data_IF_243185840408
#
_entry.id   IF_243185840408
#
_cell.length_a   1.000
_cell.length_b   1.000
_cell.length_c   1.000
_cell.angle_alpha   90.00
_cell.angle_beta   90.00
_cell.angle_gamma   90.00
#
_symmetry.space_group_name_H-M   'P 1'
#
loop_
_entity.id
_entity.type
_entity.pdbx_description
1 polymer ?
#
# COMPACT_ATOMS: atom_id res chain seq x y z
N UNK A 1 -1.41 -5.68 -6.24
CA UNK A 1 0.00 -6.14 -5.54
C UNK A 1 -0.50 -6.36 -3.93
N UNK A 2 -0.29 -7.06 -3.45
CA UNK A 2 -0.51 -8.02 -1.47
C UNK A 2 -1.67 -6.97 -0.74
N UNK A 3 -1.40 -5.95 -1.03
CA UNK A 3 -1.69 -4.76 -0.40
C UNK A 3 -3.33 -4.12 -0.55
N UNK A 4 -4.15 -5.03 -1.45
CA UNK A 4 -5.50 -4.39 -1.50
C UNK A 4 -6.14 -5.47 -2.67
N UNK A 5 -7.26 -5.47 -3.73
CA UNK A 5 -7.63 -6.77 -4.79
C UNK A 5 -6.97 -6.68 -5.38
N UNK A 6 -7.17 -7.88 -6.27
CA UNK A 6 -6.26 -8.44 -7.37
C UNK A 6 -6.51 -7.23 -8.72
N UNK A 7 -5.95 -6.67 -9.66
CA UNK A 7 -6.20 -6.35 -10.80
C UNK A 7 -5.04 -6.66 -12.28
N UNK A 8 -5.92 -6.32 -13.55
CA UNK A 8 -4.64 -7.29 -14.00
C UNK A 8 -3.93 -6.27 -14.68
N UNK A 9 -2.49 -6.64 -14.37
CA UNK A 9 -1.04 -4.96 -14.76
C UNK A 9 -1.31 -4.94 -16.01
N UNK A 10 -1.30 -3.80 -16.43
CA UNK A 10 -1.33 -3.39 -18.14
C UNK A 10 0.14 -3.83 -18.39
N UNK A 11 1.20 -4.31 -17.67
CA UNK A 11 2.39 -4.97 -18.20
C UNK A 11 3.10 -5.99 -17.52
N UNK A 12 3.92 -6.85 -17.75
CA UNK A 12 4.26 -8.12 -17.29
C UNK A 12 6.10 -8.18 -17.46
N UNK A 13 7.06 -7.97 -16.30
CA UNK A 13 8.83 -7.76 -16.76
C UNK A 13 9.13 -9.57 -16.76
N UNK A 14 9.35 -9.89 -18.04
CA UNK A 14 10.01 -11.49 -18.16
C UNK A 14 11.29 -11.84 -18.06
N UNK A 15 12.17 -12.54 -17.31
CA UNK A 15 13.35 -12.56 -17.33
C UNK A 15 13.59 -14.19 -18.56
N UNK A 16 14.82 -13.51 -19.05
CA UNK A 16 15.05 -14.89 -20.29
C UNK A 16 15.50 -15.65 -19.97
N UNK A 17 16.29 -16.24 -18.17
CA UNK A 17 16.77 -16.96 -18.02
C UNK A 17 16.32 -17.53 -16.66
N UNK A 18 16.92 -18.32 -15.71
CA UNK A 18 17.19 -18.74 -14.60
C UNK A 18 17.24 -17.36 -13.80
N UNK A 19 16.59 -17.74 -12.31
CA UNK A 19 16.40 -16.10 -11.92
C UNK A 19 17.57 -15.57 -11.57
N UNK A 20 18.61 -16.06 -11.12
CA UNK A 20 20.19 -15.73 -10.67
C UNK A 20 21.32 -15.82 -12.16
N UNK A 21 20.67 -16.08 -13.13
CA UNK A 21 21.37 -15.92 -14.57
C UNK A 21 21.66 -13.82 -15.47
N UNK A 22 22.56 -13.99 -15.81
CA UNK A 22 22.64 -12.58 -16.88
C UNK A 22 21.76 -12.94 -17.99
N UNK A 23 20.58 -13.09 -17.84
CA UNK A 23 19.83 -12.90 -18.87
C UNK A 23 19.51 -11.70 -18.30
N UNK A 24 18.48 -11.08 -20.05
CA UNK A 24 17.74 -10.21 -20.37
C UNK A 24 16.40 -9.77 -19.67
N UNK A 25 15.87 -9.03 -19.03
CA UNK A 25 14.58 -8.35 -19.10
C UNK A 25 13.76 -8.58 -20.04
N UNK A 26 12.30 -8.76 -20.55
CA UNK A 26 11.74 -8.30 -21.35
C UNK A 26 10.55 -8.01 -21.15
N UNK A 27 9.89 -6.53 -21.41
CA UNK A 27 8.63 -5.93 -20.70
C UNK A 27 7.56 -5.79 -21.52
N UNK A 28 6.26 -6.45 -21.86
CA UNK A 28 5.65 -6.51 -22.82
C UNK A 28 4.36 -6.59 -22.25
N UNK A 29 2.72 -5.99 -23.09
CA UNK A 29 1.54 -6.06 -22.32
C UNK A 29 1.28 -7.37 -22.04
N UNK A 30 0.63 -7.42 -20.64
CA UNK A 30 0.04 -8.72 -19.81
C UNK A 30 -0.76 -10.09 -21.32
N UNK A 31 -1.62 -9.14 -22.01
CA UNK A 31 -2.17 -10.07 -22.82
C UNK A 31 -1.39 -11.02 -23.93
N UNK A 32 -0.14 -9.92 -24.19
CA UNK A 32 0.88 -10.10 -24.78
C UNK A 32 1.26 -11.77 -24.82
N UNK A 33 1.87 -11.70 -23.06
CA UNK A 33 2.50 -12.39 -22.66
C UNK A 33 1.70 -13.49 -22.27
N UNK A 34 0.54 -13.74 -22.09
CA UNK A 34 -0.34 -14.69 -22.00
C UNK A 34 -0.50 -15.52 -23.43
N UNK A 35 -0.66 -14.59 -24.52
CA UNK A 35 -0.43 -15.34 -26.04
C UNK A 35 0.72 -15.83 -25.94
N UNK A 36 1.92 -15.28 -25.96
CA UNK A 36 3.22 -15.98 -25.86
C UNK A 36 2.98 -17.59 -25.37
N UNK A 37 2.97 -17.21 -24.01
CA UNK A 37 2.57 -18.91 -22.68
C UNK A 37 1.93 -20.08 -23.68
N UNK A 38 0.60 -19.27 -23.87
CA UNK A 38 -0.29 -19.92 -23.98
C UNK A 38 0.09 -20.64 -25.39
N UNK A 39 0.80 -20.14 -26.78
CA UNK A 39 0.67 -20.66 -27.86
C UNK A 39 2.01 -21.75 -27.55
N UNK A 40 2.49 -21.75 -26.44
CA UNK A 40 4.35 -22.10 -26.49
C UNK A 40 3.71 -23.41 -25.36
N UNK A 41 3.11 -23.43 -24.58
CA UNK A 41 2.52 -24.52 -23.44
C UNK A 41 1.42 -25.49 -23.88
N UNK A 42 0.53 -25.30 -25.09
CA UNK A 42 -0.59 -26.02 -25.64
C UNK A 42 -0.72 -25.72 -27.03
N UNK A 43 -1.22 -26.69 -27.32
CA UNK A 43 -1.55 -26.95 -28.84
C UNK A 43 -2.68 -26.61 -29.44
N UNK A 44 -2.79 -25.46 -30.93
CA UNK A 44 -3.68 -25.16 -31.35
C UNK A 44 -5.43 -25.99 -32.08
N UNK A 45 -4.28 -27.41 -31.98
CA UNK A 45 -6.10 -28.13 -32.59
C UNK A 45 -6.62 -28.85 -31.36
N UNK A 46 -6.25 -28.45 -30.03
CA UNK A 46 -6.78 -29.08 -28.97
C UNK A 46 -8.75 -28.63 -29.06
N UNK A 47 -9.02 -29.52 -28.39
CA UNK A 47 -10.92 -28.83 -27.70
C UNK A 47 -10.49 -27.60 -27.54
N UNK A 48 -11.42 -26.79 -27.63
CA UNK A 48 -11.78 -25.69 -27.33
C UNK A 48 -11.20 -25.65 -25.27
N UNK A 49 -12.39 -26.51 -25.16
CA UNK A 49 -12.68 -26.45 -23.65
C UNK A 49 -11.42 -26.35 -22.87
N UNK A 50 -10.38 -27.56 -23.57
CA UNK A 50 -8.87 -27.62 -22.92
C UNK A 50 -8.29 -26.67 -23.09
N UNK A 51 -8.45 -25.96 -24.36
CA UNK A 51 -7.80 -24.48 -24.32
C UNK A 51 -7.80 -23.25 -23.55
N UNK A 52 -9.45 -22.99 -23.31
CA UNK A 52 -9.85 -22.03 -22.45
C UNK A 52 -9.25 -22.55 -21.40
N UNK A 53 -9.56 -23.89 -20.64
CA UNK A 53 -8.97 -24.54 -19.11
C UNK A 53 -7.40 -24.13 -18.62
N UNK A 54 -6.96 -24.16 -20.04
CA UNK A 54 -5.41 -23.81 -19.76
C UNK A 54 -4.82 -22.48 -19.70
N UNK A 55 -5.66 -21.32 -20.35
CA UNK A 55 -5.63 -20.25 -20.47
C UNK A 55 -6.01 -19.59 -19.32
N UNK A 56 -6.85 -20.07 -18.78
CA UNK A 56 -7.51 -19.84 -17.07
C UNK A 56 -5.76 -19.95 -16.04
N UNK A 57 -5.65 -20.99 -15.95
CA UNK A 57 -4.48 -21.67 -15.60
C UNK A 57 -3.23 -20.80 -15.73
N UNK A 58 -2.84 -20.17 -17.47
CA UNK A 58 -1.25 -19.72 -17.10
C UNK A 58 -1.73 -18.29 -16.52
N UNK A 59 -2.96 -17.37 -16.92
CA UNK A 59 -3.45 -16.03 -16.36
C UNK A 59 -3.79 -15.85 -14.94
N UNK A 60 -3.81 -17.23 -14.34
CA UNK A 60 -4.04 -16.96 -12.86
C UNK A 60 -2.66 -17.18 -12.13
N UNK A 61 -1.68 -18.29 -12.74
CA UNK A 61 -0.68 -18.30 -11.96
C UNK A 61 0.47 -16.94 -12.48
N UNK A 62 0.63 -16.48 -13.87
CA UNK A 62 0.91 -14.99 -13.98
C UNK A 62 0.81 -13.78 -13.10
N UNK A 63 -0.47 -13.68 -12.89
CA UNK A 63 -1.19 -13.23 -12.27
C UNK A 63 -0.51 -13.50 -10.29
N UNK A 64 -0.76 -14.31 -9.93
CA UNK A 64 0.04 -15.10 -8.52
C UNK A 64 1.40 -14.47 -8.38
N UNK A 65 2.22 -14.23 -9.09
CA UNK A 65 3.35 -13.75 -9.16
C UNK A 65 3.47 -12.80 -9.49
N UNK A 66 2.99 -11.78 -9.88
CA UNK A 66 2.88 -10.32 -9.77
C UNK A 66 2.33 -9.83 -8.24
N UNK A 67 0.81 -10.95 -8.10
CA UNK A 67 0.15 -10.26 -6.78
C UNK A 67 0.75 -10.35 -5.89
N UNK A 68 1.73 -11.87 -5.57
CA UNK A 68 2.83 -11.70 -4.66
C UNK A 68 3.88 -10.93 -4.34
N UNK A 69 4.13 -10.42 -5.83
CA UNK A 69 5.67 -10.11 -5.66
C UNK A 69 6.55 -11.04 -5.29
N UNK A 70 6.21 -12.09 -6.06
CA UNK A 70 7.39 -13.21 -5.82
C UNK A 70 8.65 -13.37 -6.20
N UNK A 71 9.15 -12.79 -7.10
CA UNK A 71 10.57 -12.07 -6.92
C UNK A 71 11.01 -10.52 -6.83
N UNK A 72 10.14 -9.97 -7.15
CA UNK A 72 10.24 -8.23 -6.60
C UNK A 72 10.44 -9.05 -4.66
N UNK A 73 10.21 -9.41 -4.15
CA UNK A 73 10.06 -9.37 -2.61
C UNK A 73 11.37 -10.14 -2.49
N UNK A 74 12.72 -10.87 -3.08
CA UNK A 74 13.37 -11.68 -3.07
C UNK A 74 14.73 -11.05 -4.06
N UNK A 75 14.29 -9.29 -3.78
CA UNK A 75 15.47 -8.34 -4.71
C UNK A 75 15.68 -8.77 -6.10
N UNK A 76 14.83 -9.15 -7.22
CA UNK A 76 14.80 -9.27 -8.64
C UNK A 76 14.07 -8.01 -8.88
N UNK A 77 14.08 -7.32 -9.74
CA UNK A 77 13.71 -6.56 -10.93
C UNK A 77 12.42 -7.06 -11.98
N UNK A 78 12.31 -8.22 -12.01
CA UNK A 78 11.56 -8.68 -12.48
C UNK A 78 9.87 -9.42 -12.51
N UNK A 79 8.89 -9.75 -12.81
CA UNK A 79 8.00 -10.11 -12.38
C UNK A 79 7.95 -11.90 -11.96
N UNK A 80 8.48 -12.68 -13.12
CA UNK A 80 8.12 -14.13 -13.96
C UNK A 80 9.53 -14.29 -15.04
N UNK A 81 9.88 -15.47 -14.23
CA UNK A 81 10.83 -16.06 -15.64
C UNK A 81 10.56 -17.18 -16.87
N UNK A 82 11.11 -16.81 -18.20
CA UNK A 82 10.60 -17.30 -19.40
C UNK A 82 10.86 -19.20 -19.08
N UNK A 83 11.50 -19.68 -17.98
CA UNK A 83 11.61 -20.88 -18.40
C UNK A 83 10.47 -21.99 -17.31
N UNK A 84 10.46 -22.89 -18.04
CA UNK A 84 9.67 -24.39 -16.63
C UNK A 84 10.02 -24.51 -15.83
N UNK A 85 10.91 -24.68 -15.66
CA UNK A 85 11.92 -25.17 -14.21
C UNK A 85 11.38 -24.45 -13.15
N UNK A 86 11.09 -22.93 -13.43
CA UNK A 86 10.52 -21.72 -12.24
C UNK A 86 9.07 -21.43 -12.29
N UNK A 87 8.63 -21.19 -13.46
CA UNK A 87 7.51 -20.73 -13.92
C UNK A 87 6.55 -21.19 -15.55
N UNK A 88 6.14 -20.45 -16.27
CA UNK A 88 6.13 -20.76 -17.49
C UNK A 88 7.08 -20.85 -18.91
N UNK A 89 6.84 -21.16 -19.63
CA UNK A 89 7.62 -21.16 -21.24
C UNK A 89 7.12 -20.11 -21.98
N UNK A 90 7.97 -19.30 -21.70
CA UNK A 90 8.02 -18.00 -22.54
C UNK A 90 9.24 -18.05 -23.97
N UNK A 91 8.77 -17.77 -25.26
CA UNK A 91 9.63 -17.38 -25.70
C UNK A 91 10.17 -16.24 -26.12
N UNK A 92 10.94 -15.34 -26.62
CA UNK A 92 11.23 -14.17 -26.95
C UNK A 92 10.68 -14.14 -28.24
N UNK A 93 9.84 -13.42 -28.95
CA UNK A 93 10.13 -12.88 -30.53
C UNK A 93 9.18 -14.19 -31.44
N UNK A 94 8.63 -14.70 -30.62
CA UNK A 94 7.66 -15.90 -31.46
C UNK A 94 6.21 -15.31 -32.01
N UNK A 95 6.02 -15.85 -32.96
CA UNK A 95 4.40 -15.47 -33.34
C UNK A 95 3.59 -16.43 -32.56
N UNK A 96 2.41 -16.23 -32.61
CA UNK A 96 1.43 -16.80 -31.83
C UNK A 96 0.22 -17.20 -32.77
N UNK A 97 0.00 -18.13 -32.76
CA UNK A 97 -1.44 -19.52 -32.83
C UNK A 97 -2.85 -18.13 -32.80
N UNK A 98 -3.37 -18.25 -34.41
CA UNK A 98 -4.47 -16.93 -34.34
C UNK A 98 -5.73 -17.32 -33.57
N UNK A 99 -6.05 -18.97 -33.09
CA UNK A 99 -7.03 -19.06 -32.54
C UNK A 99 -7.16 -18.97 -30.94
N UNK A 100 -5.48 -18.87 -30.54
CA UNK A 100 -5.22 -19.01 -29.81
C UNK A 100 -5.31 -17.75 -28.92
N UNK A 101 -4.72 -16.65 -30.06
CA UNK A 101 -5.01 -15.12 -29.53
C UNK A 101 -6.32 -14.87 -29.50
N UNK A 102 -7.21 -15.28 -30.14
CA UNK A 102 -8.77 -15.06 -29.60
C UNK A 102 -9.23 -15.25 -28.67
N UNK A 103 -8.62 -16.65 -28.11
CA UNK A 103 -8.96 -17.41 -26.74
C UNK A 103 -8.80 -15.99 -25.75
N UNK A 104 -7.55 -15.63 -25.77
CA UNK A 104 -6.81 -15.08 -25.05
C UNK A 104 -7.64 -13.41 -24.96
N UNK A 105 -7.55 -12.68 -26.10
CA UNK A 105 -8.40 -11.50 -26.00
C UNK A 105 -9.43 -11.34 -25.08
N UNK A 106 -10.19 -12.41 -25.32
CA UNK A 106 -11.42 -13.00 -24.55
C UNK A 106 -11.19 -13.04 -23.05
N UNK A 107 -10.35 -13.92 -22.45
CA UNK A 107 -9.95 -14.80 -20.59
C UNK A 107 -8.93 -13.85 -20.53
N UNK A 108 -7.75 -12.91 -20.84
CA UNK A 108 -6.29 -12.65 -20.00
C UNK A 108 -7.00 -11.64 -18.79
N UNK A 109 -7.92 -11.58 -19.01
CA UNK A 109 -8.80 -11.01 -17.79
C UNK A 109 -9.54 -11.38 -16.81
N UNK A 110 -9.92 -12.44 -16.99
CA UNK A 110 -10.51 -13.45 -16.00
C UNK A 110 -9.27 -14.73 -15.51
N UNK A 111 -9.26 -14.79 -14.23
CA UNK A 111 -8.32 -15.72 -13.13
C UNK A 111 -8.92 -16.43 -12.63
N UNK A 112 -8.45 -17.50 -11.42
CA UNK A 112 -8.87 -18.67 -11.20
C UNK A 112 -8.75 -18.47 -9.51
N UNK A 113 -9.63 -18.49 -8.30
CA UNK A 113 -9.21 -17.74 -7.16
C UNK A 113 -10.00 -19.24 -6.16
N UNK A 114 -9.82 -19.28 -5.43
CA UNK A 114 -10.01 -20.08 -4.12
C UNK A 114 -11.54 -19.11 -3.29
N UNK A 115 -12.35 -19.64 -3.56
CA UNK A 115 -13.70 -19.30 -2.77
C UNK A 115 -13.12 -18.77 -1.49
N UNK A 116 -13.63 -17.88 -1.11
CA UNK A 116 -13.67 -17.29 0.74
C UNK A 116 -11.89 -16.09 0.26
N UNK A 117 -11.44 -16.59 -0.92
CA UNK A 117 -9.82 -15.99 -0.97
C UNK A 117 -9.93 -14.62 -1.97
N UNK A 118 -8.71 -13.83 -2.22
CA UNK A 118 -9.27 -12.59 -3.14
C UNK A 118 -7.92 -12.94 -4.19
N UNK A 119 -6.89 -13.47 -3.59
CA UNK A 119 -5.58 -14.12 -4.44
C UNK A 119 -5.96 -14.69 -5.58
N UNK A 120 -4.76 -14.37 -6.65
CA UNK A 120 -5.50 -14.80 -7.65
C UNK A 120 -4.76 -16.76 -7.41
N UNK A 121 -5.13 -17.73 -7.48
CA UNK A 121 -5.01 -19.43 -7.07
C UNK A 121 -3.25 -19.56 -8.08
N UNK A 122 -2.23 -19.90 -7.28
CA UNK A 122 -1.33 -19.97 -8.07
C UNK A 122 -1.22 -21.96 -8.54
N UNK A 123 -2.29 -21.45 -9.79
CA UNK A 123 -2.25 -22.56 -11.16
C UNK A 123 -1.40 -23.57 -11.43
N UNK A 124 -0.28 -24.08 -10.37
CA UNK A 124 0.66 -24.92 -11.20
C UNK A 124 -0.11 -26.09 -11.77
N UNK A 125 1.17 -25.88 -13.41
CA UNK A 125 0.15 -27.26 -14.57
C UNK A 125 1.99 -27.58 -14.73
N UNK A 126 1.89 -28.83 -15.37
CA UNK A 126 2.57 -29.50 -16.30
C UNK A 126 2.06 -30.33 -17.36
N UNK A 127 2.83 -30.45 -18.19
CA UNK A 127 2.35 -31.43 -19.55
C UNK A 127 1.44 -32.44 -19.34
N UNK A 128 1.82 -33.19 -18.14
CA UNK A 128 0.78 -34.39 -17.57
C UNK A 128 1.35 -35.82 -18.51
N UNK A 129 1.92 -35.75 -19.55
CA UNK A 129 2.74 -36.98 -20.40
C UNK A 129 4.33 -37.32 -20.33
N UNK A 130 5.23 -36.73 -20.31
CA UNK A 130 6.26 -37.01 -19.46
C UNK A 130 6.70 -36.55 -17.88
N UNK A 131 5.94 -35.54 -17.55
CA UNK A 131 5.60 -35.16 -15.89
C UNK A 131 4.45 -34.81 -15.47
N UNK A 132 4.10 -35.65 -14.28
CA UNK A 132 3.00 -35.27 -13.79
C UNK A 132 3.38 -34.23 -12.31
N UNK A 133 2.46 -33.77 -11.88
CA UNK A 133 2.37 -32.49 -10.94
C UNK A 133 1.35 -32.68 -10.08
N UNK A 134 1.19 -32.20 -8.63
CA UNK A 134 -0.04 -31.91 -8.22
C UNK A 134 -1.63 -31.16 -8.74
N UNK A 135 -0.98 -29.99 -9.63
CA UNK A 135 -1.93 -28.96 -10.40
C UNK A 135 -1.95 -29.41 -11.82
N UNK A 136 -2.67 -28.81 -12.70
CA UNK A 136 -3.42 -28.89 -14.07
C UNK A 136 -2.56 -29.81 -14.91
N UNK A 137 -3.01 -30.87 -15.33
CA UNK A 137 -2.35 -31.52 -16.50
C UNK A 137 -2.70 -31.20 -18.20
N UNK A 138 -1.78 -30.46 -18.56
CA UNK A 138 -2.29 -30.14 -20.00
C UNK A 138 -3.12 -30.83 -20.62
N UNK A 139 -2.60 -32.13 -20.88
CA UNK A 139 -2.62 -32.91 -22.19
C UNK A 139 -4.15 -34.14 -20.84
N UNK A 140 -3.53 -33.88 -20.03
CA UNK A 140 -4.88 -34.56 -19.20
C UNK A 140 -6.43 -33.55 -19.08
N UNK A 141 -6.39 -31.90 -19.55
CA UNK A 141 -7.41 -31.38 -20.12
C UNK A 141 -8.13 -31.83 -21.68
N UNK A 142 -6.99 -32.49 -22.03
CA UNK A 142 -7.87 -32.79 -23.46
C UNK A 142 -8.70 -34.02 -23.53
N UNK A 143 -8.40 -34.95 -22.71
CA UNK A 143 -8.90 -36.22 -22.25
C UNK A 143 -10.39 -35.90 -21.64
N UNK A 144 -10.56 -34.96 -20.68
CA UNK A 144 -11.64 -34.38 -19.99
C UNK A 144 -13.13 -33.89 -21.15
N UNK A 145 -12.20 -32.84 -22.23
CA UNK A 145 -12.54 -32.22 -22.96
C UNK A 145 -13.46 -32.96 -23.60
N UNK A 146 -12.85 -34.16 -24.21
CA UNK A 146 -13.54 -35.38 -25.14
C UNK A 146 -14.27 -35.87 -24.39
N UNK A 147 -14.47 -36.07 -22.89
CA UNK A 147 -15.52 -36.47 -22.24
C UNK A 147 -16.53 -35.64 -22.32
N UNK A 148 -16.43 -34.19 -22.90
CA UNK A 148 -17.68 -33.39 -22.77
C UNK A 148 -17.44 -32.31 -21.64
N UNK A 149 -16.54 -32.49 -20.85
CA UNK A 149 -16.61 -31.28 -19.55
C UNK A 149 -16.39 -29.86 -19.99
N UNK A 150 -16.80 -29.13 -19.36
CA UNK A 150 -16.53 -27.31 -19.60
C UNK A 150 -15.30 -26.92 -19.23
N UNK A 151 -14.51 -25.87 -19.51
CA UNK A 151 -13.76 -25.22 -19.06
C UNK A 151 -13.60 -24.95 -17.59
N UNK A 152 -14.69 -24.63 -17.03
CA UNK A 152 -14.40 -24.56 -15.41
C UNK A 152 -14.68 -25.95 -14.67
N UNK A 153 -15.35 -27.01 -15.17
CA UNK A 153 -15.64 -28.49 -14.63
C UNK A 153 -14.18 -29.42 -14.99
N UNK A 154 -13.40 -29.08 -15.91
CA UNK A 154 -11.63 -29.23 -15.98
C UNK A 154 -11.06 -28.80 -15.06
N UNK A 155 -10.68 -26.95 -14.65
CA UNK A 155 -10.62 -26.52 -13.69
C UNK A 155 -11.12 -26.92 -12.30
N UNK A 156 -12.15 -27.42 -11.85
CA UNK A 156 -12.35 -27.73 -10.74
C UNK A 156 -11.77 -29.34 -10.42
N UNK A 157 -12.07 -29.94 -11.60
CA UNK A 157 -11.15 -31.24 -11.46
C UNK A 157 -9.90 -31.33 -10.89
N UNK A 158 -9.12 -30.49 -11.17
CA UNK A 158 -7.78 -30.13 -11.13
C UNK A 158 -7.03 -29.62 -9.51
N UNK A 159 -7.82 -28.17 -9.35
CA UNK A 159 -7.47 -27.33 -8.19
C UNK A 159 -8.92 -27.82 -7.02
N UNK A 160 -9.79 -28.52 -7.67
CA UNK A 160 -10.80 -28.74 -6.34
C UNK A 160 -12.18 -28.13 -6.23
N UNK A 161 -13.09 -27.96 -5.94
CA UNK A 161 -14.80 -27.53 -5.95
C UNK A 161 -15.14 -26.36 -5.71
N UNK A 162 -14.25 -26.22 -4.78
CA UNK A 162 -14.05 -24.75 -3.93
C UNK A 162 -13.02 -23.42 -4.98
N UNK A 163 -13.18 -23.16 -5.99
CA UNK A 163 -12.70 -22.71 -6.85
C UNK A 163 -13.93 -21.34 -7.25
N UNK A 164 -13.27 -20.47 -7.99
CA UNK A 164 -14.49 -19.77 -8.82
C UNK A 164 -13.72 -18.75 -9.84
N UNK A 165 -14.07 -18.75 -11.01
CA UNK A 165 -13.25 -17.78 -11.77
C UNK A 165 -13.91 -15.94 -11.88
N UNK A 166 -13.19 -15.25 -11.11
CA UNK A 166 -13.30 -13.85 -11.62
C UNK A 166 -12.93 -13.46 -12.45
N UNK A 167 -14.60 -12.88 -13.04
CA UNK A 167 -14.19 -12.04 -14.61
C UNK A 167 -14.21 -10.68 -14.70
N UNK A 168 -13.68 -9.96 -15.85
CA UNK A 168 -13.33 -8.70 -15.79
C UNK A 168 -12.34 -8.04 -14.91
N UNK A 169 -11.55 -8.45 -14.37
CA UNK A 169 -10.55 -8.04 -13.42
C UNK A 169 -10.31 -6.59 -14.44
N UNK A 170 -10.15 -5.30 -13.29
CA UNK A 170 -9.96 -4.06 -14.10
C UNK A 170 -8.18 -4.13 -14.41
N UNK A 171 -8.29 -3.84 -15.93
CA UNK A 171 -6.67 -3.43 -16.20
C UNK A 171 -6.40 -2.08 -15.43
N UNK A 172 -4.92 -2.30 -14.90
CA UNK A 172 -4.50 -0.94 -13.97
C UNK A 172 -2.50 -0.75 -14.51
N UNK A 173 -2.32 0.11 -14.25
CA UNK A 173 -0.51 -0.06 -14.19
C UNK A 173 -0.49 -0.68 -13.00
N UNK A 174 0.71 -1.38 -13.26
CA UNK A 174 1.38 -2.34 -11.56
C UNK A 174 2.09 -1.29 -10.95
N UNK A 175 1.31 -1.30 -9.91
CA UNK A 175 2.08 -0.27 -8.72
C UNK A 175 2.82 -1.35 -7.96
N UNK A 176 3.97 -0.76 -7.03
CA UNK A 176 4.75 -2.12 -6.21
C UNK A 176 3.80 -1.90 -5.50
N UNK A 177 3.95 -3.14 -4.27
CA UNK A 177 3.55 -2.99 -3.32
C UNK A 177 3.81 -2.26 -2.03
N UNK A 178 4.93 -1.95 -2.18
CA UNK A 178 5.99 -0.89 -1.09
C UNK A 178 5.71 0.60 -1.48
N UNK A 179 5.31 1.60 -0.34
CA UNK A 179 4.50 2.97 -1.01
C UNK A 179 5.55 3.57 -1.38
N UNK A 180 7.11 3.62 -1.37
CA UNK A 180 7.92 4.11 -1.61
C UNK A 180 8.19 5.42 -0.81
N UNK A 181 7.79 5.30 0.27
CA UNK A 181 8.27 6.10 1.17
C UNK A 181 8.44 5.51 2.59
N UNK A 182 9.15 5.16 3.27
CA UNK A 182 9.53 4.42 4.95
C UNK A 182 8.13 4.83 5.86
N UNK A 183 7.84 3.40 6.29
CA UNK A 183 7.17 3.47 7.42
C UNK A 183 7.69 3.29 8.37
N UNK A 184 7.28 4.31 9.40
CA UNK A 184 7.92 4.54 10.98
C UNK A 184 7.19 5.36 11.79
N UNK A 185 7.29 4.98 13.18
CA UNK A 185 6.49 5.60 14.36
C UNK A 185 5.60 7.18 13.87
N UNK A 186 4.46 6.84 13.77
CA UNK A 186 3.81 7.88 13.73
C UNK A 186 3.39 7.75 11.83
N UNK A 187 3.84 7.37 10.96
CA UNK A 187 2.96 6.84 10.01
C UNK A 187 1.39 6.35 10.20
N UNK A 188 0.80 6.39 9.29
CA UNK A 188 -0.62 5.96 9.28
C UNK A 188 -1.19 6.09 7.70
N UNK A 189 -2.06 4.58 7.34
CA UNK A 189 -2.59 4.23 6.23
C UNK A 189 -2.99 3.32 5.95
N UNK A 190 -3.41 2.63 4.64
CA UNK A 190 -3.55 1.24 4.26
C UNK A 190 -2.26 0.71 3.86
N UNK A 191 -0.97 1.22 3.58
CA UNK A 191 0.33 0.78 3.69
C UNK A 191 0.39 -0.15 5.08
N UNK A 192 0.51 1.12 6.10
CA UNK A 192 0.71 0.49 7.73
C UNK A 192 -0.45 -0.59 8.33
N UNK A 193 -1.43 -0.38 7.78
CA UNK A 193 -2.83 -1.20 8.32
C UNK A 193 -2.10 -2.74 7.60
N UNK A 194 -1.43 -3.13 6.61
CA UNK A 194 -1.43 -4.21 5.51
C UNK A 194 -0.07 -4.61 6.24
N UNK A 195 0.95 -3.44 6.83
CA UNK A 195 2.06 -4.44 7.23
C UNK A 195 1.81 -4.68 8.80
N UNK A 196 0.61 -4.24 9.57
CA UNK A 196 0.33 -4.58 11.13
C UNK A 196 -0.42 -5.76 10.47
N UNK A 197 -1.07 -6.05 9.79
CA UNK A 197 -1.28 -7.67 9.20
C UNK A 197 -1.01 -8.74 8.74
N UNK A 198 0.16 -8.17 8.29
CA UNK A 198 1.14 -9.18 7.69
C UNK A 198 2.25 -9.90 9.10
N UNK A 199 2.21 -8.60 9.79
CA UNK A 199 3.47 -8.95 11.24
C UNK A 199 2.57 -9.95 11.81
N UNK A 200 1.44 -9.51 12.11
CA UNK A 200 0.21 -10.80 13.28
C UNK A 200 0.48 -11.58 12.69
N UNK A 201 -0.18 -11.96 11.47
CA UNK A 201 0.05 -13.70 10.51
C UNK A 201 1.43 -14.03 10.94
N UNK A 202 2.72 -13.47 10.35
CA UNK A 202 3.79 -14.21 10.62
C UNK A 202 4.15 -14.11 12.24
N UNK A 203 3.79 -13.65 12.83
CA UNK A 203 4.13 -13.90 14.48
C UNK A 203 3.19 -15.42 14.95
N UNK A 204 2.34 -15.56 14.17
CA UNK A 204 1.70 -16.85 14.64
C UNK A 204 2.94 -18.04 14.35
N UNK A 205 3.70 -17.88 13.56
CA UNK A 205 4.91 -19.03 13.25
C UNK A 205 6.24 -18.51 13.47
N UNK A 206 6.01 -16.89 13.89
CA UNK A 206 7.69 -16.83 14.40
C UNK A 206 7.40 -16.06 15.93
N UNK A 207 7.22 -16.79 16.61
CA UNK A 207 6.27 -16.32 18.08
C UNK A 207 7.28 -15.16 18.81
N UNK A 208 8.48 -15.11 18.38
CA UNK A 208 9.08 -13.62 18.86
C UNK A 208 8.78 -12.43 18.08
N UNK A 209 8.36 -12.17 17.52
CA UNK A 209 7.50 -10.77 17.13
C UNK A 209 6.11 -10.92 18.11
N UNK A 210 6.26 -9.69 18.54
CA UNK A 210 5.43 -9.27 19.37
C UNK A 210 3.92 -9.12 18.59
N UNK A 211 2.84 -9.61 18.90
CA UNK A 211 1.53 -9.22 18.50
C UNK A 211 1.17 -7.89 18.49
N UNK A 212 0.51 -7.04 17.48
CA UNK A 212 0.16 -5.89 17.15
C UNK A 212 -1.30 -5.84 18.18
N UNK A 213 -1.64 -5.61 18.92
CA UNK A 213 -2.74 -5.60 19.32
C UNK A 213 -4.43 -4.95 18.48
N UNK A 214 -4.02 -4.19 17.25
CA UNK A 214 -5.07 -3.63 16.26
C UNK A 214 -4.06 -3.33 15.24
N UNK A 215 -4.92 -3.80 13.74
CA UNK A 215 -4.68 -3.52 12.92
C UNK A 215 -5.60 -2.58 12.30
N UNK A 216 -5.11 -1.02 13.08
CA UNK A 216 -6.10 0.07 12.70
C UNK A 216 -5.24 0.93 11.76
N UNK A 217 -4.04 0.82 11.09
CA UNK A 217 -3.22 1.57 10.18
C UNK A 217 -2.55 2.93 10.71
N UNK A 218 -1.92 2.24 12.23
CA UNK A 218 -1.22 3.77 12.89
C UNK A 218 -0.21 3.00 12.96
N UNK A 219 0.96 3.34 12.74
CA UNK A 219 2.69 3.16 12.89
C UNK A 219 2.47 3.63 14.18
N UNK A 220 2.15 2.60 15.15
CA UNK A 220 2.45 2.76 16.81
C UNK A 220 3.79 2.53 17.59
N UNK A 221 4.27 2.50 18.76
CA UNK A 221 4.91 1.85 19.46
C UNK A 221 4.99 0.32 19.35
N UNK A 222 3.77 0.00 19.37
CA UNK A 222 3.38 -1.62 18.96
C UNK A 222 3.85 -2.37 17.59
N UNK A 223 3.53 -1.60 17.13
CA UNK A 223 3.92 -1.94 15.51
C UNK A 223 5.05 -1.53 15.24
N UNK A 224 6.13 -0.40 15.90
CA UNK A 224 7.45 -0.42 15.78
C UNK A 224 8.67 -1.58 16.47
N UNK A 225 7.84 -1.54 17.81
CA UNK A 225 8.58 -3.08 18.55
C UNK A 225 8.77 -4.49 17.72
N UNK A 226 7.12 -4.54 16.85
CA UNK A 226 7.04 -5.90 16.07
C UNK A 226 8.10 -5.61 15.00
N UNK A 227 8.17 -4.47 14.09
CA UNK A 227 9.36 -4.41 13.41
C UNK A 227 10.59 -4.64 13.53
N UNK A 228 11.03 -3.85 14.68
CA UNK A 228 12.67 -4.10 15.28
C UNK A 228 12.39 -5.51 15.89
N UNK A 229 11.85 -5.97 16.20
CA UNK A 229 11.29 -7.64 16.54
C UNK A 229 11.80 -8.71 15.07
N UNK A 230 11.31 -8.44 14.30
CA UNK A 230 11.02 -8.41 12.84
C UNK A 230 12.30 -8.55 12.64
N UNK A 231 12.77 -7.40 12.30
CA UNK A 231 14.33 -6.74 11.57
C UNK A 231 15.24 -8.16 12.08
N UNK A 232 15.12 -7.76 13.36
CA UNK A 232 16.44 -8.92 14.14
C UNK A 232 16.20 -10.43 14.20
N UNK A 233 14.66 -10.83 14.07
CA UNK A 233 14.72 -11.98 13.82
C UNK A 233 15.31 -12.49 12.13
N UNK A 234 14.63 -11.62 11.23
CA UNK A 234 15.84 -11.38 9.89
C UNK A 234 16.62 -11.33 9.51
N UNK A 235 17.61 -11.08 10.45
CA UNK A 235 18.87 -10.18 10.04
C UNK A 235 19.06 -8.70 9.31
N UNK A 236 17.94 -8.12 9.27
CA UNK A 236 18.15 -6.65 8.63
C UNK A 236 18.27 -5.92 10.23
N UNK A 237 18.66 -4.91 9.27
CA UNK A 237 19.00 -3.42 10.36
C UNK A 237 17.47 -3.71 11.24
N UNK A 238 18.06 -3.31 12.47
CA UNK A 238 16.92 -3.36 13.90
C UNK A 238 16.74 -1.82 14.25
N UNK A 239 16.28 -0.91 12.48
CA UNK A 239 16.35 0.33 13.42
C UNK A 239 14.32 0.72 14.11
N UNK A 240 13.40 -0.25 13.65
CA UNK A 240 12.03 -0.03 13.80
C UNK A 240 11.59 0.76 12.44
N UNK A 241 12.28 1.29 11.40
CA UNK A 241 11.60 1.62 11.01
C UNK A 241 11.39 0.95 9.46
N UNK A 242 10.33 0.82 8.89
CA UNK A 242 9.86 0.19 7.26
C UNK A 242 10.71 0.96 5.95
N UNK A 243 11.54 0.35 5.65
CA UNK A 243 12.24 0.68 4.72
C UNK A 243 11.68 -0.16 3.60
N UNK A 244 12.32 -0.11 2.20
CA UNK A 244 11.94 -0.62 0.83
C UNK A 244 12.64 -2.43 1.19
N UNK A 245 13.66 -2.41 1.77
CA UNK A 245 14.41 -3.83 2.20
C UNK A 245 13.52 -4.82 3.43
N UNK A 246 13.26 -3.95 4.19
CA UNK A 246 12.07 -4.60 5.69
C UNK A 246 10.82 -4.73 5.21
N UNK A 247 10.26 -4.08 4.12
CA UNK A 247 8.65 -4.22 3.43
C UNK A 247 8.72 -5.79 2.74
N UNK A 248 9.30 -5.61 1.41
CA UNK A 248 9.99 -6.46 0.80
C UNK A 248 10.23 -8.05 1.73
N UNK A 249 11.01 -7.94 2.72
CA UNK A 249 10.78 -8.88 3.48
C UNK A 249 10.04 -9.54 3.99
N UNK A 250 9.29 -8.53 4.92
CA UNK A 250 7.60 -8.78 5.72
C UNK A 250 6.56 -9.81 4.17
N UNK A 251 6.93 -8.65 3.27
CA UNK A 251 6.07 -9.23 2.34
C UNK A 251 6.17 -10.87 1.89
N UNK A 252 7.98 -11.20 1.52
CA UNK A 252 8.11 -12.43 1.25
C UNK A 252 7.71 -13.77 2.23
N UNK A 253 8.03 -12.95 3.51
CA UNK A 253 7.73 -13.85 4.20
C UNK A 253 6.13 -14.68 5.21
N UNK A 254 5.47 -13.39 4.75
CA UNK A 254 4.10 -13.49 4.58
C UNK A 254 3.52 -14.57 3.59
N UNK A 255 3.93 -14.21 2.23
CA UNK A 255 3.28 -14.67 1.08
C UNK A 255 3.95 -16.21 1.58
N UNK A 256 5.46 -16.93 1.80
CA UNK A 256 5.77 -18.19 2.23
C UNK A 256 5.02 -18.66 3.52
N UNK A 257 4.68 -17.87 4.80
CA UNK A 257 3.92 -18.71 5.84
C UNK A 257 2.39 -19.01 5.53
N UNK A 258 1.59 -17.89 4.37
CA UNK A 258 0.60 -18.36 4.31
C UNK A 258 0.69 -19.40 2.66
N UNK A 259 1.66 -19.73 2.08
CA UNK A 259 1.79 -20.38 0.97
C UNK A 259 0.79 -19.97 -0.27
N UNK A 260 1.15 -18.70 -0.24
CA UNK A 260 -0.13 -17.72 -0.93
C UNK A 260 0.25 -18.21 -2.85
N UNK A 261 1.74 -18.11 -2.87
CA UNK A 261 2.42 -18.76 -4.23
C UNK A 261 2.37 -20.25 -4.70
N UNK A 262 1.62 -20.81 -3.85
CA UNK A 262 1.82 -22.60 -3.75
C UNK A 262 0.37 -22.92 -4.22
N UNK A 263 0.15 -24.14 -4.60
CA UNK A 263 -1.14 -24.54 -5.23
C UNK A 263 -1.83 -25.18 -3.25
N UNK A 264 -1.85 -25.14 -2.54
CA UNK A 264 -2.17 -25.38 -1.03
C UNK A 264 -2.08 -24.25 -0.50
N UNK A 265 -2.69 -22.76 -0.92
CA UNK A 265 -2.69 -21.73 -0.38
C UNK A 265 -3.53 -21.63 1.39
N UNK A 266 -3.15 -21.08 1.93
CA UNK A 266 -4.32 -20.74 3.14
C UNK A 266 -5.27 -19.84 2.77
N UNK A 267 -5.15 -18.83 1.56
CA UNK A 267 -5.83 -17.84 1.20
C UNK A 267 -5.70 -16.79 2.04
N UNK A 268 -6.22 -15.43 1.23
CA UNK A 268 -6.14 -13.87 1.72
C UNK A 268 -7.37 -13.96 1.76
N UNK A 269 -8.40 -13.85 3.24
CA UNK A 269 -9.51 -13.20 3.11
C UNK A 269 -9.54 -11.99 3.01
N UNK A 270 -10.67 -11.32 1.95
CA UNK A 270 -11.13 -10.08 1.64
C UNK A 270 -10.79 -8.69 2.57
N UNK A 271 -11.25 -9.13 4.05
CA UNK A 271 -11.02 -8.11 5.55
C UNK A 271 -9.31 -8.31 5.50
N UNK A 272 -8.39 -8.88 5.14
CA UNK A 272 -6.99 -8.86 5.22
C UNK A 272 -6.84 -8.01 4.08
N UNK A 273 -6.89 -7.90 3.23
CA UNK A 273 -6.88 -6.43 2.20
C UNK A 273 -7.87 -5.86 2.00
N UNK A 274 -9.05 -5.45 2.69
CA UNK A 274 -10.11 -4.29 2.62
C UNK A 274 -8.92 -3.21 3.39
N UNK A 275 -9.31 -1.95 2.18
CA UNK A 275 -8.86 -0.45 2.94
C UNK A 275 -9.92 -0.11 4.12
N UNK A 276 -8.80 0.50 5.05
CA UNK A 276 -9.86 1.50 5.95
C UNK A 276 -10.22 2.49 5.58
N UNK A 277 -8.94 3.02 5.15
CA UNK A 277 -8.41 4.39 4.20
C UNK A 277 -9.33 4.73 2.91
N UNK A 278 -9.95 5.69 2.50
CA UNK A 278 -10.25 5.86 1.51
C UNK A 278 -8.63 6.07 0.29
N UNK A 279 -8.51 5.22 -0.50
CA UNK A 279 -7.34 5.00 -1.75
C UNK A 279 -6.93 6.50 -2.18
N UNK A 280 -7.91 6.97 -2.73
CA UNK A 280 -7.91 8.09 -3.38
C UNK A 280 -8.94 9.48 -2.50
N UNK A 281 -8.53 10.54 -2.66
CA UNK A 281 -9.31 11.66 -1.86
C UNK A 281 -9.57 12.26 -3.15
N UNK A 282 -11.09 12.73 -3.44
CA UNK A 282 -10.97 13.72 -4.13
C UNK A 282 -12.43 14.76 -3.84
N UNK A 283 -12.82 15.45 -4.42
CA UNK A 283 -14.12 16.47 -4.62
C UNK A 283 -14.98 15.77 -3.44
N UNK A 284 -15.79 16.62 -2.28
CA UNK A 284 -16.88 15.81 -2.39
C UNK A 284 -16.65 14.81 -1.00
N UNK A 285 -15.60 14.84 -0.51
CA UNK A 285 -15.15 13.95 0.52
C UNK A 285 -14.75 14.65 2.17
N UNK A 286 -15.24 14.08 2.97
CA UNK A 286 -14.97 14.68 4.11
C UNK A 286 -14.59 13.82 5.45
N UNK A 287 -13.21 13.94 5.54
CA UNK A 287 -12.32 13.33 6.35
C UNK A 287 -11.08 13.76 7.12
N UNK A 288 -10.53 13.35 7.92
CA UNK A 288 -9.05 13.62 9.00
C UNK A 288 -8.40 13.56 7.67
N UNK A 289 -8.20 12.86 7.10
CA UNK A 289 -7.50 12.59 5.38
C UNK A 289 -7.26 13.79 4.68
N UNK A 290 -8.60 13.96 4.48
CA UNK A 290 -8.72 15.31 3.70
C UNK A 290 -8.07 16.61 4.39
N UNK A 291 -8.40 16.59 6.09
CA UNK A 291 -7.54 17.38 6.71
C UNK A 291 -6.01 17.55 6.54
N UNK A 292 -5.51 16.69 6.84
CA UNK A 292 -4.13 16.25 6.53
C UNK A 292 -3.51 16.30 5.13
N UNK A 293 -4.20 16.22 4.22
CA UNK A 293 -4.03 16.44 2.74
C UNK A 293 -3.61 17.99 2.92
N UNK A 294 -5.01 18.91 3.32
CA UNK A 294 -4.97 20.42 3.42
C UNK A 294 -3.97 21.20 4.27
N UNK A 295 -3.72 20.17 5.28
CA UNK A 295 -2.35 21.19 6.29
C UNK A 295 -0.70 20.79 5.18
N UNK A 296 -0.89 19.67 4.85
CA UNK A 296 0.31 19.33 3.75
C UNK A 296 0.31 20.31 2.78
N UNK A 297 -0.64 20.70 1.85
CA UNK A 297 -1.05 21.69 0.82
C UNK A 297 -0.65 23.02 1.29
N UNK A 298 -1.10 23.30 2.46
CA UNK A 298 -0.85 24.57 3.15
C UNK A 298 0.79 24.83 3.58
N UNK A 299 1.09 23.90 4.24
CA UNK A 299 2.49 24.16 4.53
C UNK A 299 3.55 24.10 3.12
N UNK A 300 3.11 23.20 2.06
CA UNK A 300 3.81 23.07 0.57
C UNK A 300 3.71 24.93 0.08
N UNK A 301 2.16 25.28 0.14
CA UNK A 301 1.81 26.42 -0.60
C UNK A 301 2.89 28.14 0.35
N UNK A 302 3.55 28.21 1.22
CA UNK A 302 4.07 28.58 1.78
C UNK A 302 5.44 28.72 1.54
N UNK A 303 5.82 27.55 0.89
CA UNK A 303 7.43 27.57 0.18
C UNK A 303 7.48 27.57 -1.30
N UNK A 304 6.15 27.33 -1.70
CA UNK A 304 6.00 27.29 -3.14
C UNK A 304 5.07 27.84 -3.82
N UNK A 305 5.26 28.86 -4.28
CA UNK A 305 4.53 30.26 -4.52
C UNK A 305 3.07 29.75 -5.47
N UNK A 306 3.71 29.03 -6.07
CA UNK A 306 2.91 28.19 -7.36
C UNK A 306 1.84 27.17 -7.07
N UNK A 307 1.76 26.79 -5.82
CA UNK A 307 0.69 26.12 -4.72
C UNK A 307 0.07 27.16 -4.87
N UNK A 308 -1.23 26.77 -5.11
CA UNK A 308 -2.76 27.93 -4.20
C UNK A 308 -2.67 27.35 -2.57
N UNK A 309 -2.82 28.38 -2.09
CA UNK A 309 -3.56 28.21 -0.63
C UNK A 309 -4.49 27.25 -0.36
N UNK A 310 -4.51 26.58 0.52
CA UNK A 310 -5.84 26.25 1.31
C UNK A 310 -6.06 25.83 2.52
N UNK A 311 -7.71 25.96 2.76
CA UNK A 311 -7.76 26.33 4.41
C UNK A 311 -8.05 24.84 4.97
N UNK A 312 -7.87 24.56 5.70
CA UNK A 312 -7.68 23.09 6.84
C UNK A 312 -9.00 22.73 7.41
N UNK A 313 -10.05 22.59 6.50
CA UNK A 313 -11.62 22.36 6.64
C UNK A 313 -12.18 21.23 7.09
N UNK A 314 -11.51 20.10 6.57
CA UNK A 314 -11.61 18.44 6.50
C UNK A 314 -12.67 18.09 5.42
N UNK A 315 -13.11 18.71 4.65
CA UNK A 315 -13.84 19.00 3.31
C UNK A 315 -13.34 19.27 2.07
N UNK A 316 -13.31 18.52 1.36
CA UNK A 316 -12.61 18.68 -0.05
C UNK A 316 -13.28 19.17 -0.96
N UNK A 317 -13.34 20.69 -1.18
CA UNK A 317 -14.04 21.39 -2.01
C UNK A 317 -13.21 21.58 -3.14
N UNK A 318 -13.54 22.79 -3.95
CA UNK A 318 -12.71 23.50 -4.95
C UNK A 318 -11.64 23.61 -5.19
N UNK A 319 -11.81 24.36 -3.87
CA UNK A 319 -10.61 25.19 -3.36
C UNK A 319 -9.10 24.04 -3.13
N UNK A 320 -9.76 22.70 -2.55
CA UNK A 320 -8.60 21.91 -1.98
C UNK A 320 -8.38 21.20 -3.58
N UNK A 321 -9.39 20.78 -4.43
CA UNK A 321 -8.89 20.75 -6.01
C UNK A 321 -7.80 21.37 -6.68
N UNK A 322 -8.36 22.73 -6.52
CA UNK A 322 -7.37 23.59 -7.06
C UNK A 322 -6.22 23.42 -6.35
N UNK A 323 -5.83 23.63 -5.04
CA UNK A 323 -4.45 23.39 -4.81
C UNK A 323 -3.66 22.40 -5.34
N UNK A 324 -4.28 21.25 -4.95
CA UNK A 324 -3.98 19.82 -5.38
C UNK A 324 -3.55 19.69 -6.73
N UNK A 325 -4.04 20.84 -7.67
CA UNK A 325 -3.92 20.46 -9.00
C UNK A 325 -2.60 21.56 -9.60
N UNK A 326 -2.63 22.78 -8.43
CA UNK A 326 -1.42 23.31 -8.79
C UNK A 326 0.11 22.31 -8.17
N UNK A 327 -0.09 21.70 -6.74
CA UNK A 327 0.83 20.82 -6.54
C UNK A 327 1.22 19.78 -7.76
N UNK A 328 0.18 19.25 -8.43
CA UNK A 328 0.72 18.38 -8.87
C UNK A 328 1.21 18.88 -10.54
N UNK A 329 0.91 19.66 -11.18
CA UNK A 329 1.67 20.89 -12.01
C UNK A 329 2.93 20.88 -11.76
N UNK A 330 3.14 21.44 -10.03
CA UNK A 330 4.49 21.98 -9.72
C UNK A 330 5.28 20.75 -10.05
N UNK A 331 5.22 19.58 -9.15
CA UNK A 331 5.55 18.55 -8.93
C UNK A 331 5.63 17.50 -10.26
N UNK A 332 5.22 18.14 -11.56
CA UNK A 332 5.01 16.97 -12.69
C UNK A 332 4.12 16.29 -12.85
N UNK A 333 3.34 16.03 -11.84
CA UNK A 333 2.03 14.82 -11.79
C UNK A 333 0.90 15.06 -12.92
N UNK A 334 0.39 13.95 -13.17
CA UNK A 334 -0.46 14.16 -13.88
C UNK A 334 -1.99 14.92 -12.97
N UNK A 335 -2.73 16.65 -13.68
CA UNK A 335 -3.35 17.19 -12.86
C UNK A 335 -4.81 17.47 -12.68
N UNK A 336 -5.00 15.32 -12.10
CA UNK A 336 -6.41 15.09 -12.18
C UNK A 336 -7.19 15.65 -11.29
N UNK A 337 -6.50 16.71 -10.09
CA UNK A 337 -7.47 16.65 -8.82
C UNK A 337 -7.69 15.65 -7.85
N UNK A 338 -7.29 14.55 -7.95
CA UNK A 338 -7.37 13.61 -6.68
C UNK A 338 -6.02 12.77 -6.42
N UNK A 339 -5.99 13.12 -5.15
CA UNK A 339 -4.79 12.69 -4.14
C UNK A 339 -4.57 11.25 -4.35
N UNK A 340 -4.24 10.34 -5.34
CA UNK A 340 -4.26 9.55 -5.69
C UNK A 340 -2.57 9.27 -4.54
N UNK A 341 -2.48 7.52 -5.07
CA UNK A 341 -1.47 6.81 -4.08
C UNK A 341 0.12 7.94 -4.38
N UNK A 342 0.35 7.75 -5.57
CA UNK A 342 1.43 8.98 -6.44
C UNK A 342 1.51 10.10 -5.66
N UNK A 343 0.72 10.73 -6.20
CA UNK A 343 0.23 12.41 -5.42
C UNK A 343 0.39 12.84 -3.98
N UNK A 344 0.50 11.60 -3.05
CA UNK A 344 -0.11 11.89 -1.52
C UNK A 344 1.64 11.52 -1.24
N UNK A 345 2.41 11.04 -1.69
CA UNK A 345 3.86 10.23 -1.45
C UNK A 345 4.51 11.43 -2.03
N UNK A 346 4.47 12.10 -3.30
CA UNK A 346 4.99 13.27 -3.44
C UNK A 346 4.66 14.14 -2.58
N UNK A 347 3.56 14.67 -2.12
CA UNK A 347 3.31 15.65 -1.02
C UNK A 347 3.40 15.38 0.19
N UNK A 348 3.88 13.94 0.50
CA UNK A 348 4.51 13.79 1.72
C UNK A 348 6.23 14.27 2.08
N UNK A 349 6.71 13.55 0.83
CA UNK A 349 8.16 13.94 0.16
C UNK A 349 8.42 15.54 0.26
N UNK A 350 7.54 16.16 -0.04
CA UNK A 350 7.82 17.58 -0.26
C UNK A 350 7.38 18.43 1.39
N UNK A 351 6.55 17.94 1.65
CA UNK A 351 6.31 18.38 3.09
C UNK A 351 7.25 18.08 4.07
N UNK A 352 8.08 17.05 4.02
CA UNK A 352 9.19 16.47 4.60
C UNK A 352 10.55 17.10 4.25
N UNK A 353 10.53 17.19 3.53
CA UNK A 353 11.94 18.10 2.97
C UNK A 353 12.01 19.36 3.32
N UNK A 354 10.75 20.18 3.42
CA UNK A 354 10.18 21.49 4.21
C UNK A 354 10.52 21.65 5.52
N UNK A 355 9.92 20.25 6.02
CA UNK A 355 10.15 20.22 7.98
C UNK A 355 11.22 20.17 8.39
N UNK A 356 12.00 19.31 7.76
CA UNK A 356 13.55 18.92 7.70
C UNK A 356 14.18 20.30 7.67
N UNK A 357 14.35 21.03 7.31
CA UNK A 357 14.91 22.21 6.60
C UNK A 357 15.09 23.48 7.75
N UNK A 358 13.09 23.46 8.01
CA UNK A 358 12.94 25.01 8.81
C UNK A 358 12.82 24.32 10.42
N UNK A 359 14.15 24.48 11.03
CA UNK A 359 14.32 24.63 12.33
C UNK A 359 13.24 25.75 13.58
N UNK A 360 12.49 25.00 14.11
CA UNK A 360 11.56 25.55 15.22
C UNK A 360 12.03 26.83 15.67
N UNK A 361 13.48 27.03 15.77
CA UNK A 361 14.41 28.84 16.35
C UNK A 361 13.71 29.29 15.34
N UNK A 362 13.59 28.93 14.03
CA UNK A 362 13.30 30.38 12.68
C UNK A 362 11.71 30.43 12.67
N UNK A 363 10.90 29.27 13.41
CA UNK A 363 9.56 30.10 12.98
C UNK A 363 8.61 30.16 14.65
N UNK A 364 7.55 31.04 14.22
CA UNK A 364 6.86 31.40 15.54
C UNK A 364 6.50 30.54 16.42
N UNK A 365 5.65 29.28 15.64
CA UNK A 365 5.37 27.79 15.95
C UNK A 365 6.06 27.02 15.09
N UNK A 366 6.40 25.66 15.78
CA UNK A 366 6.82 24.79 14.89
C UNK A 366 6.11 23.87 14.34
N UNK A 367 6.56 23.32 13.21
CA UNK A 367 5.61 23.05 12.26
C UNK A 367 5.65 21.49 12.94
N UNK A 368 4.82 20.38 12.20
CA UNK A 368 4.55 19.04 13.23
C UNK A 368 5.73 18.26 12.35
N UNK A 369 6.05 17.48 13.10
CA UNK A 369 7.33 16.81 13.06
C UNK A 369 7.63 15.47 11.73
N UNK A 370 5.87 15.47 11.79
CA UNK A 370 5.74 14.48 10.46
C UNK A 370 5.74 13.06 11.31
N UNK A 371 5.86 12.96 12.31
CA UNK A 371 5.56 11.59 13.57
C UNK A 371 4.12 11.87 14.48
N UNK A 372 2.97 11.19 14.38
CA UNK A 372 2.19 11.35 15.59
C UNK A 372 2.75 11.01 16.86
N UNK A 373 2.74 11.84 17.80
CA UNK A 373 3.23 11.57 19.44
C UNK A 373 1.88 11.13 20.17
N UNK A 374 2.68 9.82 20.74
CA UNK A 374 1.65 9.40 21.81
C UNK A 374 2.25 9.21 23.34
N UNK A 375 1.52 8.66 23.96
CA UNK A 375 1.60 8.08 25.07
C UNK A 375 3.23 6.92 24.97
N UNK A 376 4.51 7.63 26.22
CA UNK A 376 5.80 6.88 26.35
C UNK A 376 6.76 7.25 25.22
N UNK A 377 6.61 8.26 23.90
CA UNK A 377 7.53 8.94 23.31
C UNK A 377 8.12 9.72 23.98
N UNK A 378 9.06 10.06 23.53
CA UNK A 378 10.05 11.52 24.41
C UNK A 378 10.86 12.14 23.14
N UNK A 379 11.56 13.08 23.40
CA UNK A 379 11.93 14.23 22.50
C UNK A 379 11.56 15.66 22.70
N UNK A 380 12.26 16.28 21.81
CA UNK A 380 11.72 17.40 21.41
C UNK A 380 10.64 17.99 21.04
N UNK A 381 9.75 17.64 20.31
CA UNK A 381 8.65 17.69 19.73
C UNK A 381 7.74 17.56 20.65
N UNK A 382 7.87 16.47 21.95
CA UNK A 382 7.20 16.27 22.93
C UNK A 382 6.90 17.76 24.20
N UNK A 383 8.25 17.91 24.24
CA UNK A 383 8.46 19.39 24.82
C UNK A 383 8.15 20.56 24.29
N UNK A 384 7.71 20.88 22.75
CA UNK A 384 7.31 21.82 22.42
C UNK A 384 5.64 21.78 22.92
N UNK A 385 5.31 20.52 22.40
CA UNK A 385 3.80 20.22 22.36
C UNK A 385 3.18 20.47 24.17
N UNK A 386 4.51 19.92 25.14
CA UNK A 386 3.90 20.37 26.25
C UNK A 386 3.98 21.94 26.91
N UNK A 387 5.05 22.53 26.23
CA UNK A 387 5.08 24.18 26.27
C UNK A 387 3.42 24.88 25.97
N UNK A 388 3.23 24.42 24.67
CA UNK A 388 2.01 24.58 24.03
C UNK A 388 1.08 24.37 24.89
N UNK A 389 0.89 23.18 25.29
CA UNK A 389 -0.13 22.90 26.42
C UNK A 389 0.12 23.81 27.51
N UNK A 390 0.64 24.11 28.12
CA UNK A 390 0.99 24.93 29.80
C UNK A 390 0.43 26.03 29.15
N UNK A 391 0.71 26.64 28.35
CA UNK A 391 0.22 28.11 28.31
C UNK A 391 -1.26 28.14 27.84
N UNK A 392 -1.41 27.28 26.85
CA UNK A 392 -3.18 27.17 26.81
C UNK A 392 -3.95 26.51 28.25
N UNK A 393 -3.25 26.26 29.06
CA UNK A 393 -3.81 25.68 30.19
C UNK A 393 -4.17 26.76 31.31
N UNK A 394 -3.82 28.28 30.69
CA UNK A 394 -3.91 29.39 31.70
C UNK A 394 -5.01 29.58 31.33
N UNK A 395 -5.72 29.67 30.31
CA UNK A 395 -6.35 30.24 29.62
C UNK A 395 -7.67 28.78 29.43
N UNK A 396 -7.62 27.94 29.60
CA UNK A 396 -8.76 26.57 29.47
C UNK A 396 -8.36 25.81 30.33
N UNK A 397 -8.49 25.75 31.52
CA UNK A 397 -8.08 25.22 32.84
C UNK A 397 -8.91 23.80 33.07
N UNK A 398 -10.06 23.63 32.10
CA UNK A 398 -10.38 21.91 31.88
C UNK A 398 -9.28 21.53 31.09
N UNK A 399 -8.85 21.80 30.75
CA UNK A 399 -7.24 21.06 29.89
C UNK A 399 -5.65 21.15 31.21
N UNK A 400 -5.50 19.35 31.81
CA UNK A 400 -4.73 19.61 32.96
C UNK A 400 -3.29 19.90 32.17
N UNK A 401 -2.64 20.58 33.26
CA UNK A 401 -1.53 21.27 33.15
C UNK A 401 -0.79 20.04 33.10
N UNK A 402 0.23 19.99 32.02
CA UNK A 402 1.37 19.30 32.07
C UNK A 402 2.60 19.69 32.47
N UNK A 403 4.00 19.28 32.73
CA UNK A 403 5.12 19.56 33.00
C UNK A 403 6.16 19.56 31.58
N UNK A 404 6.73 20.37 31.09
CA UNK A 404 7.61 20.44 30.23
C UNK A 404 9.03 19.13 30.07
N UNK A 405 8.28 18.12 30.30
CA UNK A 405 9.59 16.88 30.63
C UNK A 405 10.16 16.47 29.59
N UNK A 406 9.73 16.68 28.54
CA UNK A 406 10.20 15.76 26.67
C UNK A 406 9.63 14.67 26.91
N UNK A 407 8.92 13.97 27.95
CA UNK A 407 8.35 12.86 27.99
C UNK A 407 7.35 12.87 27.92
N UNK A 408 6.10 12.00 27.19
CA UNK A 408 4.85 11.92 26.86
C UNK A 408 4.27 11.39 27.72
N UNK A 409 4.02 11.68 29.16
CA UNK A 409 3.14 10.35 30.15
C UNK A 409 1.67 10.33 29.85
N UNK A 410 1.22 9.78 30.96
CA UNK A 410 -0.51 9.97 31.08
C UNK A 410 -0.87 11.20 31.46
N UNK A 411 -0.35 12.06 32.21
CA UNK A 411 -0.78 13.31 32.20
C UNK A 411 -0.65 14.09 30.87
N UNK A 412 0.22 13.75 30.04
CA UNK A 412 0.14 14.48 28.09
C UNK A 412 -0.98 13.70 27.94
N UNK A 413 -1.20 12.46 27.74
CA UNK A 413 -2.00 12.58 27.23
C UNK A 413 -3.34 12.65 27.67
N UNK A 414 -3.53 12.45 28.94
CA UNK A 414 -4.54 13.10 29.06
C UNK A 414 -4.46 14.85 28.89
N UNK A 415 -4.44 15.29 28.53
CA UNK A 415 -3.99 16.75 28.57
C UNK A 415 -4.44 16.68 27.11
N UNK A 416 -3.61 16.24 26.29
CA UNK A 416 -4.07 15.86 24.79
C UNK A 416 -5.63 15.55 24.57
N UNK A 417 -6.00 14.80 25.26
CA UNK A 417 -7.61 13.77 25.27
C UNK A 417 -8.81 15.38 25.46
N UNK A 418 -8.05 16.14 26.73
CA UNK A 418 -9.00 16.88 27.10
C UNK A 418 -9.05 18.40 25.89
N UNK A 419 -7.90 18.77 25.83
CA UNK A 419 -7.43 19.68 24.29
C UNK A 419 -8.25 19.51 23.08
N UNK A 420 -8.67 18.38 22.62
CA UNK A 420 -9.00 17.40 21.29
C UNK A 420 -10.53 17.50 21.82
N UNK A 421 -10.94 17.37 23.02
CA UNK A 421 -12.68 17.20 23.13
C UNK A 421 -12.71 19.10 23.20
N UNK A 422 -11.75 19.90 24.26
CA UNK A 422 -12.57 21.28 24.27
C UNK A 422 -12.44 22.23 22.61
N UNK A 423 -11.79 21.32 21.43
CA UNK A 423 -11.74 21.78 20.43
C UNK A 423 -12.61 21.42 18.71
N UNK A 424 -13.07 20.14 19.55
CA UNK A 424 -14.06 19.38 18.41
C UNK A 424 -13.06 18.57 17.57
N UNK A 425 -11.82 17.73 18.34
CA UNK A 425 -11.23 16.52 17.39
C UNK A 425 -11.28 15.69 18.21
N UNK A 426 -11.47 14.49 17.57
CA UNK A 426 -11.41 13.37 17.84
C UNK A 426 -10.53 12.96 19.01
N UNK A 427 -11.23 12.53 20.36
CA UNK A 427 -10.23 12.35 21.97
C UNK A 427 -9.65 11.19 21.81
N UNK A 428 -8.59 11.04 21.61
CA UNK A 428 -7.47 9.59 20.86
C UNK A 428 -6.44 10.11 21.56
N UNK A 429 -6.45 10.98 22.79
CA UNK A 429 -4.78 11.63 23.10
C UNK A 429 -3.73 11.30 22.31
N UNK A 430 -3.46 11.17 20.92
CA UNK A 430 -2.61 11.08 20.10
C UNK A 430 -2.32 12.90 19.56
N UNK A 431 -0.94 12.86 19.21
CA UNK A 431 -0.80 14.12 18.70
C UNK A 431 -0.87 14.03 17.12
N UNK A 432 -1.31 13.77 16.40
CA UNK A 432 -1.22 13.78 14.85
C UNK A 432 -1.09 15.12 13.92
N UNK A 433 -1.23 15.77 12.84
CA UNK A 433 -0.75 16.92 12.25
C UNK A 433 -1.57 17.61 12.62
N UNK A 434 -3.19 17.10 12.77
CA UNK A 434 -4.46 17.92 13.34
C UNK A 434 -4.68 18.51 14.50
N UNK A 435 -4.04 17.61 15.26
CA UNK A 435 -3.88 18.00 16.92
C UNK A 435 -2.73 18.62 16.73
N UNK A 436 -1.85 18.81 16.50
CA UNK A 436 0.08 19.46 16.41
C UNK A 436 -0.82 21.10 15.72
N UNK A 437 -1.31 21.13 14.65
CA UNK A 437 -1.53 22.54 13.85
C UNK A 437 -2.76 23.34 15.10
N UNK A 438 -3.49 22.27 15.36
CA UNK A 438 -4.61 23.11 16.41
C UNK A 438 -3.96 23.59 17.49
N UNK A 439 -3.36 22.80 18.30
CA UNK A 439 -2.48 22.91 19.68
C UNK A 439 -1.60 24.66 18.97
N UNK A 440 -0.89 24.62 18.20
CA UNK A 440 0.39 25.32 17.37
C UNK A 440 -0.91 26.88 17.26
N UNK A 441 -1.70 26.77 16.79
CA UNK A 441 -2.90 27.74 16.48
C UNK A 441 -3.22 28.60 17.65
N UNK A 442 -3.75 27.95 18.44
CA UNK A 442 -4.19 28.42 19.95
C UNK A 442 -3.27 29.40 20.65
N UNK A 443 -1.71 27.90 20.73
CA UNK A 443 -0.82 28.53 21.38
C UNK A 443 -0.40 30.02 20.73
N UNK A 444 -0.60 30.21 19.69
CA UNK A 444 0.19 30.97 19.06
C UNK A 444 -0.47 32.15 19.22
N UNK A 445 -1.88 32.01 18.92
CA UNK A 445 -3.37 32.86 19.24
C UNK A 445 -3.02 33.67 20.88
N UNK A 446 -2.43 32.98 21.87
CA UNK A 446 -2.70 33.22 23.60
C UNK A 446 -1.23 34.25 23.50
N UNK A 447 -0.10 33.48 22.98
CA UNK A 447 1.16 34.42 23.11
C UNK A 447 0.98 35.78 22.53
N UNK A 448 1.09 35.81 21.18
CA UNK A 448 0.83 36.89 20.34
C UNK A 448 -0.01 38.06 19.59
N UNK A 449 -1.02 37.10 20.30
CA UNK A 449 -2.83 38.04 20.02
C UNK A 449 -3.00 38.16 18.48
N UNK A 450 -3.89 39.07 17.98
CA UNK A 450 -4.63 38.23 16.81
C UNK A 450 -4.23 39.79 15.90
N UNK A 451 -2.76 40.54 16.09
CA UNK A 451 -2.19 41.18 14.96
C UNK A 451 -0.86 40.44 14.44
N UNK A 452 -1.36 39.70 13.95
CA UNK A 452 -0.61 38.66 12.83
C UNK A 452 0.42 39.39 11.45
N UNK A 453 1.41 39.35 11.38
CA UNK A 453 2.67 40.52 10.41
C UNK A 453 1.99 39.26 9.55
N UNK A 454 2.33 39.62 8.21
CA UNK A 454 2.41 38.72 7.04
C UNK A 454 3.48 37.74 6.72
N UNK A 455 2.75 36.44 6.53
CA UNK A 455 3.75 35.26 6.94
C UNK A 455 3.84 34.82 8.10
N UNK A 456 2.99 34.61 8.94
CA UNK A 456 3.46 34.37 10.14
C UNK A 456 2.14 33.23 10.72
N UNK A 457 1.65 32.52 9.23
CA UNK A 457 0.83 31.26 9.37
C UNK A 457 1.11 30.01 9.14
N UNK A 458 1.07 29.01 8.97
CA UNK A 458 1.07 27.85 8.22
C UNK A 458 -0.34 27.70 7.38
N UNK A 459 -0.87 28.96 6.72
CA UNK A 459 -1.60 28.96 5.86
C UNK A 459 -2.95 29.54 5.35
N UNK A 460 -3.07 30.58 5.90
CA UNK A 460 -4.72 31.80 5.00
C UNK A 460 -4.36 32.90 5.42
N UNK A 461 -4.91 33.84 4.43
CA UNK A 461 -5.28 35.46 4.17
C UNK A 461 -6.71 35.66 4.59
N UNK A 462 -6.84 36.36 5.59
CA UNK A 462 -7.89 36.70 6.03
C UNK A 462 -8.64 37.99 5.19
N UNK A 463 -9.55 37.57 3.71
CA UNK A 463 -10.16 38.98 3.10
C UNK A 463 -11.07 39.74 3.91
N UNK A 464 -10.96 40.71 4.17
CA UNK A 464 -12.19 41.10 4.35
C UNK A 464 -13.03 41.99 4.01
#
# INVERSE_FOLDING_TARGET
MLTGTPYIPETITVHLGTPDSSAPNVTLDFASYIKNVASSEIYPTWPEAALRANIYAIVSFALNRIYTEWYRSRGYDFDITATTQYDQKYINGREYFRNISYLVDELFNDYVQRQGSVEPLFTAFCNGTTTTCAGLSQWGTVDLANQGLTPYEILQYYYGKDINIVKNAPVRSAMPSYPGIDLELGSAGNDVRSLQVFLNRISGNYPAIPKIPAADGIFDAATENAVRTFQSVFGLSSTGVVDQATWYKITYIYTSVKRIAELDSEGVRLEEVAPIFREDLSIGMQSDEVSMLQYYLAVIGAYYAAVTPVEITGYFGEQTERSLKSFQRVFGLPQTGVADRATRNDLYRAYRGIAETVKPEYTAVALYPGTVLKEGDSGESVRIIQEYLSLIHNTYSNIPAVNNTGYFGPLTRQSVTEFQRTFGITPSGLVGAITWDRIAGVYSDLKYGFDKRPYQDPGYTITG
#
